data_IF_968190089170
#
_entry.id   IF_968190089170
#
_cell.length_a   1.000
_cell.length_b   1.000
_cell.length_c   1.000
_cell.angle_alpha   90.00
_cell.angle_beta   90.00
_cell.angle_gamma   90.00
#
_symmetry.space_group_name_H-M   'P 1'
#
loop_
_entity.id
_entity.type
_entity.pdbx_description
1 polymer ?
#
# COMPACT_ATOMS: atom_id res chain seq x y z
N UNK A 1 -47.09 5.00 23.64
CA UNK A 1 -46.47 5.99 23.01
C UNK A 1 -45.44 6.07 21.93
N UNK A 2 -45.23 6.23 20.99
CA UNK A 2 -44.18 5.84 19.60
C UNK A 2 -43.73 7.68 19.54
N UNK A 3 -42.70 7.44 19.56
CA UNK A 3 -42.06 8.60 18.24
C UNK A 3 -40.43 8.22 18.15
N UNK A 4 -40.10 8.28 16.47
CA UNK A 4 -39.12 7.81 16.21
C UNK A 4 -37.85 8.79 16.21
N UNK A 5 -36.39 7.86 16.43
CA UNK A 5 -35.17 8.82 16.66
C UNK A 5 -34.29 8.25 15.35
N UNK A 6 -34.58 9.35 14.18
CA UNK A 6 -33.02 9.46 13.80
C UNK A 6 -32.60 8.13 12.40
N UNK A 7 -33.53 7.81 11.14
CA UNK A 7 -33.04 7.22 10.44
C UNK A 7 -31.93 8.08 9.91
N UNK A 8 -30.47 8.45 9.79
CA UNK A 8 -29.80 9.65 9.46
C UNK A 8 -28.72 9.04 8.87
N UNK A 9 -29.00 9.13 7.38
CA UNK A 9 -28.41 9.43 5.91
C UNK A 9 -26.89 8.10 6.32
N UNK A 10 -27.20 7.15 5.72
CA UNK A 10 -25.98 5.74 5.14
C UNK A 10 -25.73 4.69 6.41
N UNK A 11 -26.89 4.26 6.95
CA UNK A 11 -26.51 2.55 7.75
C UNK A 11 -25.37 2.44 8.77
N UNK A 12 -25.00 3.17 9.27
CA UNK A 12 -23.92 3.10 10.35
C UNK A 12 -24.54 2.14 11.80
N UNK A 13 -23.86 1.50 12.05
CA UNK A 13 -24.15 0.52 13.15
C UNK A 13 -23.48 1.04 14.43
N UNK A 14 -23.98 1.44 15.81
CA UNK A 14 -22.93 1.40 16.96
C UNK A 14 -22.39 -0.15 17.31
N UNK A 15 -21.32 -0.32 17.40
CA UNK A 15 -20.74 -1.42 18.60
C UNK A 15 -20.34 -0.99 19.74
N UNK A 16 -20.60 -1.79 21.03
CA UNK A 16 -20.22 -1.76 21.53
C UNK A 16 -18.82 -2.96 21.67
N UNK A 17 -17.73 -2.44 22.40
CA UNK A 17 -16.53 -3.53 22.15
C UNK A 17 -16.03 -3.04 23.65
N UNK A 18 -15.68 -4.48 24.14
CA UNK A 18 -14.93 -4.59 25.39
C UNK A 18 -13.43 -4.43 25.77
N UNK A 19 -12.93 -3.72 26.00
CA UNK A 19 -11.25 -3.55 25.96
C UNK A 19 -11.17 -3.52 27.45
N UNK A 20 -9.69 -4.11 27.49
CA UNK A 20 -8.91 -3.62 28.81
C UNK A 20 -8.26 -2.07 29.19
N UNK A 21 -8.56 -1.44 30.12
CA UNK A 21 -7.58 -0.28 30.00
C UNK A 21 -6.30 0.13 29.29
N UNK A 22 -5.40 -1.08 29.26
CA UNK A 22 -4.04 -0.64 28.28
C UNK A 22 -4.58 -0.51 26.93
N UNK A 23 -5.41 -1.83 26.35
CA UNK A 23 -6.04 -2.14 25.27
C UNK A 23 -6.68 -1.03 24.26
N UNK A 24 -7.66 0.07 24.89
CA UNK A 24 -8.14 0.99 24.86
C UNK A 24 -7.09 2.14 24.64
N UNK A 25 -6.04 1.92 25.31
CA UNK A 25 -5.07 3.43 25.05
C UNK A 25 -4.46 3.27 23.80
N UNK A 26 -3.59 2.17 23.57
CA UNK A 26 -3.32 1.67 22.46
C UNK A 26 -3.85 1.43 21.15
N UNK A 27 -5.27 0.93 21.52
CA UNK A 27 -5.75 1.63 19.88
C UNK A 27 -5.79 3.24 19.57
N UNK A 28 -6.17 3.90 21.23
CA UNK A 28 -6.51 5.27 20.78
C UNK A 28 -5.12 5.93 20.14
N UNK A 29 -3.86 5.53 20.61
CA UNK A 29 -2.90 5.66 20.25
C UNK A 29 -2.44 5.70 18.68
N UNK A 30 -2.48 4.57 18.52
CA UNK A 30 -2.42 3.70 16.66
C UNK A 30 -3.00 4.49 15.91
N UNK A 31 -4.56 4.80 16.28
CA UNK A 31 -5.73 5.21 15.72
C UNK A 31 -5.19 7.19 15.37
N UNK A 32 -4.21 7.74 16.52
CA UNK A 32 -3.73 8.88 16.08
C UNK A 32 -2.81 9.25 15.58
N UNK A 33 -1.74 8.33 15.45
CA UNK A 33 -0.49 7.76 14.47
C UNK A 33 -0.98 7.70 13.32
N UNK A 34 -1.68 7.21 13.00
CA UNK A 34 -2.51 6.82 11.74
C UNK A 34 -3.45 8.47 11.42
N UNK A 35 -3.65 8.95 11.99
CA UNK A 35 -4.34 9.93 12.10
C UNK A 35 -5.91 10.21 11.54
N UNK A 36 -6.08 8.63 11.92
CA UNK A 36 -7.53 8.28 11.53
C UNK A 36 -8.41 8.39 12.62
N UNK A 37 -9.87 8.70 12.35
CA UNK A 37 -10.63 8.69 13.42
C UNK A 37 -10.69 7.24 14.15
N UNK A 38 -10.73 7.22 15.70
CA UNK A 38 -10.90 5.53 15.84
C UNK A 38 -12.02 4.55 15.44
N UNK A 39 -13.09 4.95 14.84
CA UNK A 39 -14.07 4.16 13.90
C UNK A 39 -13.81 4.19 12.73
N UNK A 40 -13.13 4.56 12.36
CA UNK A 40 -12.40 4.09 10.80
C UNK A 40 -11.16 4.16 10.59
N UNK A 41 -10.12 3.63 11.63
CA UNK A 41 -9.25 2.61 12.25
C UNK A 41 -9.60 1.62 12.31
N UNK A 42 -10.98 1.18 13.89
CA UNK A 42 -11.19 -0.03 13.51
C UNK A 42 -11.89 -0.58 12.82
N UNK A 43 -13.04 -0.11 11.62
CA UNK A 43 -13.23 -0.69 10.66
C UNK A 43 -12.26 -1.24 9.61
N UNK A 44 -11.12 -0.03 9.49
CA UNK A 44 -9.75 -0.95 8.64
C UNK A 44 -9.43 -1.72 9.27
N UNK A 45 -9.11 -2.54 10.53
CA UNK A 45 -8.89 -3.55 11.27
C UNK A 45 -9.72 -4.87 10.54
N UNK A 46 -11.01 -4.32 10.54
CA UNK A 46 -11.73 -5.28 10.42
C UNK A 46 -11.74 -5.83 8.93
N UNK A 47 -11.42 -5.14 7.95
CA UNK A 47 -11.57 -4.96 6.86
C UNK A 47 -10.21 -5.61 6.45
N UNK A 48 -9.41 -6.05 6.79
CA UNK A 48 -7.76 -6.42 6.35
C UNK A 48 -6.92 -5.47 6.63
N UNK A 49 -7.34 -4.54 6.18
CA UNK A 49 -6.93 -3.31 5.89
C UNK A 49 -5.85 -3.12 7.33
N UNK A 50 -4.75 -3.72 7.88
CA UNK A 50 -3.75 -3.19 8.96
C UNK A 50 -3.60 -1.85 8.81
N UNK A 51 -4.04 -1.00 9.44
CA UNK A 51 -3.81 0.87 9.79
C UNK A 51 -2.64 0.67 10.08
N UNK A 52 -1.28 1.07 8.90
CA UNK A 52 -0.27 1.23 8.59
C UNK A 52 0.29 2.15 10.38
N UNK A 53 1.22 1.39 11.55
CA UNK A 53 1.15 1.72 12.43
C UNK A 53 2.39 2.60 12.21
N UNK A 54 2.60 3.95 12.03
CA UNK A 54 3.35 4.89 12.50
C UNK A 54 5.17 4.71 11.35
N UNK A 55 5.66 5.50 11.59
CA UNK A 55 6.93 5.36 10.41
C UNK A 55 7.69 4.70 10.23
N UNK A 56 7.78 3.37 10.75
CA UNK A 56 8.11 2.36 10.63
C UNK A 56 7.73 1.66 8.65
N UNK A 57 6.67 1.53 8.53
CA UNK A 57 6.04 0.68 7.64
C UNK A 57 6.80 2.35 6.25
N UNK A 58 6.56 3.32 6.60
CA UNK A 58 6.93 4.24 5.01
C UNK A 58 8.44 4.21 5.20
N UNK A 59 9.18 4.34 5.88
CA UNK A 59 10.91 3.43 6.48
C UNK A 59 11.16 2.15 5.95
N UNK A 60 10.62 1.16 6.33
CA UNK A 60 10.11 -0.64 5.27
C UNK A 60 9.86 -0.47 3.69
N UNK A 61 8.99 0.53 3.15
CA UNK A 61 9.01 1.21 1.93
C UNK A 61 9.83 1.53 0.91
N UNK A 62 10.11 2.74 1.83
CA UNK A 62 11.22 3.36 1.66
C UNK A 62 12.33 2.94 1.29
N UNK A 63 12.50 1.60 2.36
CA UNK A 63 13.81 0.58 2.36
C UNK A 63 14.10 -0.33 1.38
N UNK A 64 12.36 -1.14 0.82
CA UNK A 64 12.08 -1.68 0.17
C UNK A 64 12.24 -1.01 -1.46
N UNK A 65 11.91 0.10 -1.57
CA UNK A 65 12.14 1.32 -2.89
C UNK A 65 13.51 1.08 -3.67
N UNK A 66 14.45 1.76 -2.20
CA UNK A 66 15.81 1.56 -2.47
C UNK A 66 16.46 0.66 -3.30
N UNK A 67 16.21 -0.63 -2.33
CA UNK A 67 16.67 -2.12 -2.75
C UNK A 67 16.18 -2.24 -4.43
N UNK A 68 15.31 -2.37 -4.76
CA UNK A 68 14.47 -2.28 -5.99
C UNK A 68 15.18 -1.13 -7.14
N UNK A 69 15.59 -0.01 -6.38
CA UNK A 69 16.16 0.99 -7.55
C UNK A 69 17.60 0.27 -7.47
N UNK A 70 18.30 -0.66 -6.05
CA UNK A 70 19.80 -0.72 -6.71
C UNK A 70 19.35 -2.20 -7.56
N UNK A 71 18.78 -3.19 -7.28
CA UNK A 71 18.56 -4.15 -7.77
C UNK A 71 18.70 -4.01 -9.75
N UNK A 72 17.47 -3.20 -10.24
CA UNK A 72 17.26 -2.70 -11.04
C UNK A 72 18.73 -1.92 -12.14
N UNK A 73 19.41 -1.34 -11.17
CA UNK A 73 20.90 -0.75 -11.82
C UNK A 73 21.76 -2.03 -11.83
N UNK A 74 21.41 -2.97 -10.39
CA UNK A 74 22.76 -4.12 -11.16
C UNK A 74 22.25 -5.37 -12.18
N UNK A 75 21.11 -5.17 -12.43
CA UNK A 75 20.63 -5.82 -13.66
C UNK A 75 20.48 -5.24 -14.96
N UNK A 76 20.95 -3.50 -15.14
CA UNK A 76 21.52 -2.46 -16.12
C UNK A 76 23.11 -3.06 -15.84
N UNK A 77 23.99 -3.22 -14.86
CA UNK A 77 24.80 -3.43 -15.26
C UNK A 77 25.46 -4.93 -15.85
N UNK A 78 24.59 -5.49 -15.59
CA UNK A 78 25.09 -7.27 -15.64
C UNK A 78 24.92 -7.51 -17.26
N UNK A 79 23.81 -6.68 -17.78
CA UNK A 79 23.38 -6.40 -19.42
C UNK A 79 25.00 -5.60 -20.14
N UNK A 80 25.07 -4.53 -19.29
CA UNK A 80 26.14 -3.96 -20.40
C UNK A 80 27.29 -4.83 -20.52
N UNK A 81 27.51 -5.37 -18.72
CA UNK A 81 28.62 -6.33 -19.05
C UNK A 81 28.72 -7.49 -20.49
N UNK A 82 27.27 -7.96 -20.27
CA UNK A 82 26.88 -9.08 -20.83
C UNK A 82 27.07 -8.72 -22.54
N UNK A 83 26.70 -7.21 -22.38
CA UNK A 83 26.96 -7.00 -24.30
C UNK A 83 28.51 -6.61 -24.49
N UNK A 84 29.24 -6.63 -23.42
CA UNK A 84 30.54 -6.13 -23.64
C UNK A 84 31.02 -6.93 -23.81
N UNK A 85 30.97 -8.05 -22.98
CA UNK A 85 31.62 -9.54 -23.36
C UNK A 85 31.49 -10.38 -24.43
N UNK A 86 29.68 -10.07 -24.95
CA UNK A 86 29.82 -10.32 -26.14
C UNK A 86 30.67 -9.87 -27.66
N UNK A 87 31.09 -9.07 -27.65
CA UNK A 87 31.91 -7.46 -28.42
C UNK A 87 33.54 -8.39 -27.63
N UNK A 88 33.84 -8.35 -26.94
CA UNK A 88 35.10 -8.41 -26.40
C UNK A 88 36.32 -9.59 -26.58
N UNK A 89 35.23 -11.14 -26.55
CA UNK A 89 36.07 -12.14 -26.62
C UNK A 89 35.45 -13.83 -26.74
N UNK A 90 35.85 -14.50 -27.36
CA UNK A 90 35.44 -15.58 -28.07
C UNK A 90 35.46 -16.74 -26.94
N UNK A 91 34.40 -17.34 -27.20
CA UNK A 91 33.96 -18.88 -26.48
C UNK A 91 33.93 -18.86 -24.67
N UNK A 92 34.83 -18.20 -23.65
CA UNK A 92 34.92 -18.61 -22.41
C UNK A 92 33.43 -17.04 -21.95
N UNK A 93 33.26 -15.93 -22.70
CA UNK A 93 32.66 -15.30 -22.27
C UNK A 93 31.13 -15.85 -22.33
N UNK A 94 31.07 -16.92 -23.64
CA UNK A 94 29.24 -17.48 -24.06
C UNK A 94 29.14 -18.90 -22.65
N UNK A 95 29.90 -19.15 -22.42
CA UNK A 95 29.73 -20.32 -21.24
C UNK A 95 29.12 -19.80 -19.68
N UNK A 96 29.10 -18.06 -19.34
CA UNK A 96 28.93 -17.31 -18.40
C UNK A 96 27.78 -16.99 -18.77
N UNK A 97 27.27 -16.43 -19.99
CA UNK A 97 25.84 -16.13 -20.36
C UNK A 97 25.29 -17.03 -19.87
N UNK A 98 24.23 -18.46 -20.19
CA UNK A 98 23.65 -18.89 -19.57
C UNK A 98 23.53 -17.81 -17.91
N UNK A 99 24.16 -18.37 -17.67
CA UNK A 99 24.47 -17.96 -16.04
C UNK A 99 24.10 -16.63 -16.02
N UNK A 100 24.47 -15.81 -16.47
CA UNK A 100 23.86 -14.12 -16.48
C UNK A 100 22.07 -14.05 -16.49
N UNK A 101 22.20 -14.78 -18.02
CA UNK A 101 20.60 -14.57 -18.44
C UNK A 101 19.75 -15.20 -17.34
N UNK A 102 20.20 -16.23 -16.67
CA UNK A 102 19.56 -17.04 -15.70
C UNK A 102 19.54 -15.99 -14.41
N UNK A 103 20.69 -15.66 -14.12
CA UNK A 103 20.27 -14.39 -12.97
C UNK A 103 19.90 -13.22 -13.30
N UNK A 104 19.67 -12.65 -14.39
CA UNK A 104 18.61 -11.56 -14.45
C UNK A 104 16.97 -11.89 -15.21
N UNK A 105 16.94 -13.45 -15.12
CA UNK A 105 15.12 -13.83 -14.99
C UNK A 105 15.13 -13.84 -13.74
N UNK A 106 16.02 -14.50 -12.84
CA UNK A 106 15.72 -14.38 -11.68
C UNK A 106 15.85 -13.34 -10.74
N UNK A 107 16.09 -12.15 -10.80
CA UNK A 107 16.24 -10.60 -10.45
C UNK A 107 14.91 -10.55 -10.73
N UNK A 108 14.59 -10.51 -12.41
CA UNK A 108 13.37 -9.81 -12.70
C UNK A 108 11.85 -10.61 -11.82
N UNK A 109 12.06 -11.94 -11.67
CA UNK A 109 10.61 -12.64 -11.45
C UNK A 109 10.71 -11.73 -9.87
N UNK A 110 11.88 -11.93 -9.29
CA UNK A 110 11.73 -11.99 -7.99
C UNK A 110 11.42 -10.03 -7.83
N UNK A 111 11.75 -8.73 -8.51
CA UNK A 111 11.33 -7.68 -8.70
C UNK A 111 9.74 -7.85 -9.05
N UNK A 112 9.24 -8.69 -10.05
CA UNK A 112 7.88 -8.80 -9.98
C UNK A 112 7.00 -9.34 -8.64
N UNK A 113 7.69 -9.88 -8.00
CA UNK A 113 6.81 -10.25 -6.56
C UNK A 113 7.02 -9.66 -5.95
N UNK A 114 8.06 -8.24 -5.01
CA UNK A 114 8.46 -7.83 -4.60
C UNK A 114 7.55 -7.09 -4.99
N UNK A 115 7.58 -6.48 -5.89
CA UNK A 115 6.26 -5.43 -6.55
C UNK A 115 4.81 -5.72 -6.23
N UNK A 116 4.31 -6.84 -6.80
CA UNK A 116 3.12 -7.16 -6.75
C UNK A 116 2.77 -7.18 -5.06
N UNK A 117 3.54 -7.47 -3.92
CA UNK A 117 3.36 -7.46 -2.40
C UNK A 117 3.61 -6.17 -1.66
N UNK A 118 4.34 -4.77 -2.69
CA UNK A 118 4.21 -3.72 -1.96
C UNK A 118 2.80 -3.05 -2.72
N UNK A 119 2.30 -3.58 -3.73
CA UNK A 119 1.17 -3.00 -4.45
C UNK A 119 0.08 -3.92 -3.32
N UNK A 120 -0.01 -4.88 -2.97
CA UNK A 120 -0.95 -5.74 -1.84
C UNK A 120 -0.92 -4.76 -0.30
N UNK A 121 0.14 -4.32 0.04
CA UNK A 121 0.28 -3.71 1.26
C UNK A 121 0.09 -2.14 0.94
N UNK A 122 -0.16 -1.68 -0.30
CA UNK A 122 -1.16 -0.05 -0.25
C UNK A 122 -2.41 -0.14 -0.01
N UNK A 123 -2.29 1.04 0.73
CA UNK A 123 -3.60 0.96 1.22
C UNK A 123 -4.57 1.65 0.56
N UNK A 124 -5.81 1.08 -0.39
CA UNK A 124 -6.70 1.27 -1.25
C UNK A 124 -7.36 2.59 -0.19
N UNK A 125 -6.74 3.67 -0.87
CA UNK A 125 -7.67 4.31 -0.42
C UNK A 125 -9.24 4.65 -0.83
N UNK A 126 -10.40 4.60 0.03
CA UNK A 126 -11.51 4.54 -0.69
C UNK A 126 -11.65 5.85 -1.27
N UNK A 127 -12.66 5.91 -2.37
CA UNK A 127 -12.25 6.85 -3.16
C UNK A 127 -14.12 7.61 -2.21
N UNK A 128 -13.83 8.46 -1.86
CA UNK A 128 -14.91 9.29 -0.70
C UNK A 128 -16.11 9.13 -2.09
N UNK A 129 -17.31 8.41 -1.58
CA UNK A 129 -18.40 8.60 -2.44
C UNK A 129 -19.34 10.09 -1.47
N UNK A 130 -18.85 11.27 -2.63
CA UNK A 130 -19.72 12.21 -2.38
C UNK A 130 -19.35 13.70 -2.99
N UNK A 131 -18.22 13.51 -4.32
CA UNK A 131 -18.46 14.15 -5.23
C UNK A 131 -19.71 14.31 -6.51
N UNK A 132 -20.77 14.01 -6.36
CA UNK A 132 -21.87 14.09 -7.60
C UNK A 132 -22.90 14.31 -7.18
N UNK A 133 -23.92 15.77 -7.11
CA UNK A 133 -24.95 16.15 -7.46
C UNK A 133 -25.17 16.84 -6.10
N UNK A 134 -25.85 17.61 -6.16
CA UNK A 134 -26.29 18.52 -6.80
C UNK A 134 -26.55 20.19 -6.66
N UNK A 135 -26.33 21.15 -8.27
CA UNK A 135 -26.71 22.35 -8.14
C UNK A 135 -27.98 22.14 -8.60
N UNK A 136 -28.65 22.98 -8.24
CA UNK A 136 -29.99 23.94 -8.70
C UNK A 136 -30.51 24.88 -7.55
N UNK A 137 -30.44 25.91 -7.51
CA UNK A 137 -30.61 27.36 -8.09
C UNK A 137 -31.77 27.90 -7.13
N UNK A 138 -31.30 28.58 -6.55
CA UNK A 138 -32.29 29.68 -6.31
C UNK A 138 -33.15 30.63 -6.45
N UNK A 139 -34.24 30.81 -5.73
CA UNK A 139 -35.23 31.54 -6.26
C UNK A 139 -36.43 31.47 -4.82
N UNK A 140 -36.53 32.54 -3.99
CA UNK A 140 -37.05 33.79 -3.64
C UNK A 140 -38.48 33.60 -3.86
N UNK A 141 -38.60 34.28 -2.74
CA UNK A 141 -40.56 34.55 -2.11
C UNK A 141 -41.60 35.25 -3.09
N UNK A 142 -42.24 35.28 -2.75
CA UNK A 142 -43.15 36.25 -1.74
C UNK A 142 -43.80 35.50 -0.63
#
# INVERSE_FOLDING_TARGET
>A
SATPRGVDAGGRVRIGLRLSRPQARRLAAAAREAGLPLGTYVAGLSDGIHAVGGGRYADQLAAATATCAELATLSRNLRHLGELLRGSAVRAALEYRAMLDALDADVRRHLGVASAALEALHPRRPLAPGAAVGRRRTGSAP
#
